data_IF_764686022871
#
_entry.id   IF_764686022871
#
_cell.length_a   1.000
_cell.length_b   1.000
_cell.length_c   1.000
_cell.angle_alpha   90.00
_cell.angle_beta   90.00
_cell.angle_gamma   90.00
#
_symmetry.space_group_name_H-M   'P 1'
#
loop_
_entity.id
_entity.type
_entity.pdbx_description
1 polymer ?
#
# COMPACT_ATOMS: atom_id res chain seq x y z
N UNK A 1 14.65 8.43 -4.90
CA UNK A 1 13.39 8.00 -4.82
C UNK A 1 13.06 7.59 -3.41
N UNK A 2 12.16 7.77 -2.30
CA UNK A 2 11.82 6.45 -1.48
C UNK A 2 10.59 5.63 -1.26
N UNK A 3 10.97 4.51 -1.82
CA UNK A 3 8.92 4.53 -1.93
C UNK A 3 9.20 3.61 -0.57
N UNK A 4 7.94 4.71 0.03
CA UNK A 4 7.55 4.80 1.13
C UNK A 4 6.10 4.43 1.48
N UNK A 5 5.63 3.37 1.97
CA UNK A 5 4.74 2.74 2.38
C UNK A 5 3.30 3.67 3.43
N UNK A 6 2.46 3.48 2.81
CA UNK A 6 1.77 4.35 3.98
C UNK A 6 0.72 3.07 4.45
N UNK A 7 -0.03 3.65 5.64
CA UNK A 7 -1.14 2.74 6.28
C UNK A 7 -1.74 1.67 5.37
N UNK A 8 -2.37 2.61 4.78
CA UNK A 8 -3.35 1.59 3.42
C UNK A 8 -2.19 0.71 2.51
N UNK A 9 -0.95 1.08 2.53
CA UNK A 9 -0.62 0.50 1.54
C UNK A 9 -0.21 -1.12 2.19
N UNK A 10 0.37 -0.82 3.45
CA UNK A 10 0.55 -2.03 3.97
C UNK A 10 -0.40 -2.67 4.16
N UNK A 11 -1.89 -2.22 4.48
CA UNK A 11 -2.83 -3.15 4.69
C UNK A 11 -2.85 -3.87 3.46
N UNK A 12 -3.19 -3.35 2.29
CA UNK A 12 -3.13 -3.82 0.94
C UNK A 12 -2.00 -5.21 0.82
N UNK A 13 -1.04 -5.24 1.34
CA UNK A 13 0.28 -5.98 1.39
C UNK A 13 -0.11 -7.37 1.71
N UNK A 14 -0.32 -7.07 3.17
CA UNK A 14 -0.74 -7.85 4.24
C UNK A 14 -2.16 -8.90 3.34
N UNK A 15 -2.89 -8.27 2.98
CA UNK A 15 -4.58 -8.62 2.68
C UNK A 15 -3.90 -9.72 1.31
N UNK A 16 -2.98 -8.90 0.56
CA UNK A 16 -2.75 -9.54 -0.91
C UNK A 16 -1.96 -11.33 -0.33
N UNK A 17 -1.11 -11.21 0.82
CA UNK A 17 -0.74 -12.39 0.92
C UNK A 17 -1.24 -13.32 1.32
N UNK A 18 -2.81 -12.94 2.41
CA UNK A 18 -3.83 -13.59 2.88
C UNK A 18 -4.98 -14.02 2.00
N UNK A 19 -4.73 -13.09 0.89
CA UNK A 19 -5.77 -13.99 -0.02
C UNK A 19 -5.39 -15.61 -0.72
N UNK A 20 -3.97 -15.97 -0.55
CA UNK A 20 -3.72 -16.91 -0.76
C UNK A 20 -3.73 -18.08 0.46
N UNK A 21 -4.77 -17.78 1.54
CA UNK A 21 -4.15 -18.26 2.77
C UNK A 21 -2.67 -18.28 3.54
N UNK A 22 -2.32 -17.62 4.71
CA UNK A 22 -0.91 -17.15 4.89
C UNK A 22 -0.61 -17.72 6.40
N UNK A 23 0.00 -18.56 7.17
CA UNK A 23 0.52 -17.85 8.17
C UNK A 23 1.14 -16.82 8.93
N UNK A 24 0.70 -16.52 10.46
CA UNK A 24 1.86 -15.21 10.32
C UNK A 24 3.28 -15.00 10.08
N UNK A 25 3.76 -15.70 9.97
CA UNK A 25 5.59 -15.58 9.54
C UNK A 25 5.73 -15.51 8.25
N UNK A 26 4.75 -16.18 7.46
CA UNK A 26 4.70 -16.24 5.89
C UNK A 26 4.28 -14.46 5.82
N UNK A 27 3.31 -13.78 6.03
CA UNK A 27 2.71 -12.51 6.20
C UNK A 27 3.78 -11.80 6.45
N UNK A 28 4.77 -12.06 7.28
CA UNK A 28 5.80 -11.01 8.04
C UNK A 28 6.61 -11.06 6.98
N UNK A 29 7.15 -12.33 6.57
CA UNK A 29 8.18 -12.07 5.39
C UNK A 29 7.63 -11.53 3.87
N UNK A 30 6.54 -12.33 3.59
CA UNK A 30 6.12 -11.76 1.93
C UNK A 30 5.91 -10.66 1.86
N UNK A 31 5.33 -9.74 3.30
CA UNK A 31 4.67 -8.11 3.14
C UNK A 31 5.73 -7.51 3.91
N UNK A 32 7.16 -7.90 4.23
CA UNK A 32 8.09 -7.48 4.31
C UNK A 32 7.93 -6.26 5.60
N UNK A 33 7.60 -6.79 7.15
CA UNK A 33 6.99 -6.24 8.02
C UNK A 33 8.03 -7.05 9.62
N UNK A 34 8.12 -6.18 9.87
CA UNK A 34 8.98 -6.41 11.75
C UNK A 34 7.53 -6.96 11.85
N UNK A 35 8.14 -7.88 13.32
CA UNK A 35 6.72 -8.53 14.25
C UNK A 35 5.74 -7.57 15.06
N UNK A 36 6.78 -6.52 15.29
CA UNK A 36 6.18 -5.43 15.67
C UNK A 36 4.82 -4.82 15.43
N UNK A 37 5.25 -4.51 13.92
CA UNK A 37 4.31 -3.56 13.05
C UNK A 37 3.20 -4.48 12.30
N UNK A 38 3.54 -5.99 12.09
CA UNK A 38 2.38 -6.89 12.02
C UNK A 38 1.66 -7.11 12.92
N UNK A 39 2.00 -7.46 14.23
CA UNK A 39 0.88 -7.55 15.22
C UNK A 39 -0.16 -6.55 15.42
N UNK A 40 0.38 -4.76 15.29
CA UNK A 40 -0.26 -3.99 15.25
C UNK A 40 -1.30 -4.05 14.30
N UNK A 41 -0.90 -4.56 12.74
CA UNK A 41 -1.93 -4.35 11.66
C UNK A 41 -2.87 -5.63 12.04
N UNK A 42 -2.28 -6.67 12.05
CA UNK A 42 -2.97 -7.44 12.27
C UNK A 42 -4.54 -7.68 13.46
N UNK A 43 -3.95 -7.31 14.34
CA UNK A 43 -5.43 -6.65 15.01
C UNK A 43 -5.97 -5.64 14.69
N UNK A 44 -5.78 -4.25 13.91
CA UNK A 44 -6.92 -4.28 13.20
C UNK A 44 -7.43 -4.55 12.31
N UNK A 45 -6.56 -5.14 11.51
CA UNK A 45 -7.40 -5.50 10.03
C UNK A 45 -8.36 -7.01 10.50
N UNK A 46 -8.32 -7.44 11.51
CA UNK A 46 -8.82 -8.76 12.47
C UNK A 46 -9.89 -7.76 12.46
N UNK A 47 -9.69 -7.23 13.09
CA UNK A 47 -10.53 -5.94 13.92
C UNK A 47 -12.21 -5.54 13.31
N UNK A 48 -11.23 -4.89 12.05
CA UNK A 48 -12.29 -4.20 10.80
C UNK A 48 -13.03 -5.75 10.46
N UNK A 49 -12.68 -7.06 10.49
CA UNK A 49 -13.40 -8.13 9.51
C UNK A 49 -12.65 -8.13 8.15
N UNK A 50 -12.00 -7.59 8.17
CA UNK A 50 -10.70 -7.94 6.61
C UNK A 50 -10.06 -9.27 6.36
N UNK A 51 -9.87 -10.21 7.68
CA UNK A 51 -9.62 -11.50 7.58
C UNK A 51 -10.16 -11.91 8.86
N UNK A 52 -10.06 -13.30 8.68
CA UNK A 52 -10.12 -13.95 9.56
C UNK A 52 -9.21 -15.32 9.91
N UNK A 53 -9.19 -15.49 11.24
CA UNK A 53 -8.15 -16.96 11.84
C UNK A 53 -9.20 -17.93 11.68
N UNK A 54 -8.29 -19.32 10.94
CA UNK A 54 -9.22 -20.34 10.93
C UNK A 54 -8.00 -21.24 11.24
N UNK A 55 -8.76 -21.88 12.63
CA UNK A 55 -7.87 -22.54 14.22
C UNK A 55 -7.47 -24.02 13.44
N UNK A 56 -7.90 -24.68 12.13
CA UNK A 56 -7.92 -25.90 12.18
C UNK A 56 -6.62 -25.99 11.56
N UNK A 57 -6.28 -25.16 10.35
CA UNK A 57 -4.68 -25.26 9.51
C UNK A 57 -3.89 -23.39 10.33
N UNK A 58 -4.01 -23.16 11.28
CA UNK A 58 -3.53 -21.85 11.68
C UNK A 58 -3.19 -21.04 11.38
N UNK A 59 -3.75 -20.42 10.01
CA UNK A 59 -3.76 -19.34 8.73
C UNK A 59 -4.70 -18.73 9.05
N UNK A 60 -4.06 -17.47 8.52
CA UNK A 60 -5.09 -16.71 8.05
C UNK A 60 -5.83 -16.04 6.93
N UNK A 61 -7.15 -15.99 6.55
CA UNK A 61 -7.89 -16.17 5.56
C UNK A 61 -8.61 -14.62 4.84
N UNK A 62 -8.73 -14.24 3.98
CA UNK A 62 -9.07 -13.24 3.56
C UNK A 62 -10.67 -13.12 3.51
N UNK A 63 -11.38 -12.07 4.29
CA UNK A 63 -12.61 -12.07 3.65
C UNK A 63 -13.62 -11.68 2.39
N UNK A 64 -14.83 -11.91 2.62
CA UNK A 64 -15.30 -11.08 1.55
C UNK A 64 -15.55 -9.30 1.58
N UNK A 65 -15.17 -9.28 2.73
CA UNK A 65 -14.86 -7.36 2.99
C UNK A 65 -13.65 -7.35 2.86
N UNK A 66 -12.76 -7.96 3.22
CA UNK A 66 -11.43 -7.97 2.50
C UNK A 66 -10.84 -7.90 0.88
N UNK A 67 -11.93 -8.38 0.32
CA UNK A 67 -11.16 -8.78 -1.36
C UNK A 67 -11.86 -7.36 -1.67
N UNK A 68 -13.20 -6.40 -1.01
CA UNK A 68 -13.89 -5.46 -1.29
C UNK A 68 -12.89 -4.30 -1.11
N UNK A 69 -12.24 -4.56 -0.18
CA UNK A 69 -10.77 -3.32 -0.02
C UNK A 69 -9.27 -3.63 -0.43
N UNK A 70 -9.23 -4.96 -0.82
CA UNK A 70 -8.24 -5.24 -2.08
C UNK A 70 -8.63 -4.46 -3.91
N UNK A 71 -10.19 -4.62 -3.95
CA UNK A 71 -10.77 -4.32 -5.22
C UNK A 71 -10.78 -2.40 -5.13
N UNK A 72 -10.95 -1.67 -4.22
CA UNK A 72 -11.31 -0.48 -4.30
C UNK A 72 -9.57 -0.12 -3.70
N UNK A 73 -9.31 -0.51 -3.12
CA UNK A 73 -7.19 -0.05 -3.10
C UNK A 73 -6.93 0.09 -4.45
N UNK A 74 -6.96 -0.84 -5.52
CA UNK A 74 -6.64 -1.30 -6.97
C UNK A 74 -7.09 -0.34 -7.17
N UNK A 75 -8.34 0.48 -7.53
CA UNK A 75 -8.59 1.52 -8.38
C UNK A 75 -8.15 2.79 -7.54
N UNK A 76 -7.94 2.86 -5.94
CA UNK A 76 -6.96 4.25 -5.83
C UNK A 76 -5.94 4.27 -5.81
N UNK A 77 -4.90 3.15 -6.05
CA UNK A 77 -3.75 3.20 -6.02
C UNK A 77 -3.18 3.55 -7.86
N UNK A 78 -3.98 3.25 -8.69
CA UNK A 78 -4.33 3.63 -10.14
C UNK A 78 -4.70 5.06 -10.46
N UNK A 79 -5.68 5.60 -9.64
CA UNK A 79 -5.76 7.18 -9.39
C UNK A 79 -4.77 7.76 -8.78
N UNK A 80 -3.99 7.42 -7.68
CA UNK A 80 -3.04 8.05 -7.01
C UNK A 80 -1.86 8.12 -7.88
N UNK A 81 -1.40 7.19 -8.52
CA UNK A 81 -0.30 6.89 -9.63
C UNK A 81 -0.63 8.22 -10.50
N UNK A 82 -2.05 8.08 -11.44
CA UNK A 82 -2.08 9.61 -12.50
C UNK A 82 -1.96 10.85 -11.62
N UNK A 83 -2.38 10.78 -10.29
CA UNK A 83 -2.54 12.10 -9.57
C UNK A 83 -1.07 12.59 -9.75
N UNK A 84 0.19 12.07 -9.17
CA UNK A 84 1.40 11.68 -9.44
C UNK A 84 2.06 12.36 -10.33
N UNK A 85 1.97 11.65 -11.52
CA UNK A 85 2.30 11.44 -12.68
C UNK A 85 2.07 13.63 -13.45
N UNK A 86 0.78 14.08 -13.42
CA UNK A 86 0.22 15.38 -13.33
C UNK A 86 1.25 16.38 -12.67
N UNK A 87 1.05 15.70 -11.25
CA UNK A 87 2.14 16.54 -10.45
C UNK A 87 3.32 16.89 -11.29
N UNK A 88 3.88 15.64 -11.68
CA UNK A 88 5.42 15.50 -11.91
C UNK A 88 5.84 17.00 -13.34
N UNK A 89 4.46 16.56 -14.03
CA UNK A 89 4.00 17.20 -15.20
C UNK A 89 4.54 18.53 -15.40
N UNK A 90 3.30 19.48 -13.60
CA UNK A 90 3.47 20.80 -13.44
C UNK A 90 5.00 20.71 -13.20
N UNK A 91 5.40 20.12 -12.21
CA UNK A 91 6.64 20.73 -12.45
C UNK A 91 7.98 20.92 -13.03
N UNK A 92 7.77 19.96 -13.95
CA UNK A 92 8.56 20.20 -15.10
C UNK A 92 8.41 21.10 -15.66
N UNK A 93 7.14 21.37 -16.06
CA UNK A 93 6.84 22.35 -16.45
C UNK A 93 6.89 23.66 -16.68
N UNK A 94 7.28 23.99 -14.96
CA UNK A 94 7.46 24.96 -14.01
C UNK A 94 8.86 25.26 -14.52
N UNK A 95 9.70 24.38 -14.49
CA UNK A 95 11.03 24.36 -14.34
C UNK A 95 11.32 24.95 -15.59
N UNK A 96 10.67 25.15 -16.51
CA UNK A 96 11.17 25.34 -18.11
C UNK A 96 11.15 26.46 -17.74
N UNK A 97 9.69 27.05 -17.28
CA UNK A 97 9.58 28.54 -16.98
C UNK A 97 10.50 29.54 -16.48
N UNK A 98 10.94 28.95 -15.32
CA UNK A 98 11.89 29.71 -14.24
C UNK A 98 13.16 29.26 -15.13
N UNK A 99 13.67 28.35 -15.64
CA UNK A 99 14.83 28.62 -16.73
C UNK A 99 14.60 29.80 -17.45
N UNK A 100 13.78 29.85 -17.87
CA UNK A 100 13.23 31.23 -19.22
C UNK A 100 13.68 32.30 -18.65
N UNK A 101 12.97 32.51 -17.85
CA UNK A 101 12.86 33.58 -17.11
C UNK A 101 13.94 34.14 -16.25
N UNK A 102 14.94 33.20 -15.99
CA UNK A 102 16.69 33.40 -15.25
C UNK A 102 17.41 34.71 -16.10
N UNK A 103 18.17 35.16 -15.58
CA UNK A 103 18.98 36.23 -15.95
C UNK A 103 20.12 35.30 -16.81
N UNK A 104 20.44 34.93 -18.08
CA UNK A 104 21.61 34.28 -18.17
C UNK A 104 22.83 35.29 -18.10
N UNK A 105 23.75 35.44 -17.60
CA UNK A 105 24.67 36.16 -17.20
C UNK A 105 25.84 35.30 -17.60
N UNK A 106 26.64 36.06 -18.46
CA UNK A 106 27.70 35.50 -19.31
C UNK A 106 29.08 36.45 -18.89
#
# INVERSE_FOLDING_TARGET
MVNYRGRLDIIADILHVVSGNARKTQIMYQANLSYKVLQKYLAEITGASLISFEDKRRCYILTAKGQEFLDAYQEYSKTNRQVEKRVDDVRIKKNVLEKLCSSEQW
#
